data_IF_720001796379
#
_entry.id   IF_720001796379
#
_cell.length_a   1.000
_cell.length_b   1.000
_cell.length_c   1.000
_cell.angle_alpha   90.00
_cell.angle_beta   90.00
_cell.angle_gamma   90.00
#
_symmetry.space_group_name_H-M   'P 1'
#
loop_
_entity.id
_entity.type
_entity.pdbx_description
1 polymer ?
#
# COMPACT_ATOMS: atom_id res chain seq x y z
N UNK A 1 3.11 -12.15 0.42
CA UNK A 1 3.66 -11.14 -0.10
C UNK A 1 3.66 -10.58 1.37
N UNK A 2 4.31 -9.23 2.11
CA UNK A 2 4.21 -8.55 2.60
C UNK A 2 4.71 -7.52 2.60
N UNK A 3 3.47 -6.33 2.97
CA UNK A 3 3.99 -5.18 2.58
C UNK A 3 4.47 -4.40 3.90
N UNK A 4 5.04 -3.16 3.15
CA UNK A 4 5.47 -2.14 4.12
C UNK A 4 4.33 -0.63 4.10
N UNK A 5 3.86 -0.32 4.64
CA UNK A 5 3.12 1.01 4.52
C UNK A 5 3.73 1.91 5.60
N UNK A 6 4.21 2.91 5.10
CA UNK A 6 3.97 4.32 5.97
C UNK A 6 3.08 5.55 5.61
N UNK A 7 2.62 5.98 6.26
CA UNK A 7 1.41 7.53 6.41
C UNK A 7 2.65 8.33 5.96
N UNK A 8 2.30 9.61 5.15
CA UNK A 8 3.33 10.54 4.54
C UNK A 8 3.50 11.57 5.76
N UNK A 9 3.01 11.36 7.05
CA UNK A 9 3.23 11.98 8.22
C UNK A 9 4.10 11.52 8.83
N UNK A 10 4.20 10.23 8.89
CA UNK A 10 5.02 9.06 10.23
C UNK A 10 6.49 8.80 9.04
N UNK A 11 7.45 8.65 10.03
CA UNK A 11 8.64 8.06 9.70
C UNK A 11 8.94 6.79 9.89
N UNK A 12 7.64 5.74 10.59
CA UNK A 12 7.86 4.46 10.54
C UNK A 12 7.17 3.72 9.29
N UNK A 13 7.37 2.53 9.07
CA UNK A 13 6.82 1.88 8.06
C UNK A 13 6.19 0.82 9.07
N UNK A 14 5.10 0.70 8.92
CA UNK A 14 4.58 -0.64 9.63
C UNK A 14 4.09 -2.07 8.48
N UNK A 15 4.19 -3.27 8.95
CA UNK A 15 3.95 -4.40 7.92
C UNK A 15 2.76 -4.66 7.92
N UNK A 16 2.26 -4.96 6.80
CA UNK A 16 0.84 -5.46 6.50
C UNK A 16 0.52 -6.30 5.60
N UNK A 17 -0.28 -7.12 5.92
CA UNK A 17 -0.93 -8.14 4.96
C UNK A 17 -1.54 -7.41 3.74
N UNK A 18 -1.68 -8.38 2.89
CA UNK A 18 -2.61 -7.84 1.39
C UNK A 18 -4.12 -7.75 1.96
N UNK A 19 -4.62 -8.35 2.72
CA UNK A 19 -6.06 -7.74 3.43
C UNK A 19 -6.02 -6.78 4.27
N UNK A 20 -4.91 -6.08 4.62
CA UNK A 20 -4.76 -5.38 5.37
C UNK A 20 -5.01 -3.58 4.61
N UNK A 21 -3.90 -3.91 3.56
CA UNK A 21 -3.76 -3.18 2.55
C UNK A 21 -4.94 -3.02 1.73
N UNK A 22 -6.02 -3.86 1.72
CA UNK A 22 -7.25 -3.38 0.97
C UNK A 22 -8.16 -2.54 1.89
N UNK A 23 -8.29 -3.12 3.07
CA UNK A 23 -8.92 -2.19 3.99
C UNK A 23 -8.47 -1.19 3.95
N UNK A 24 -6.97 -0.93 4.52
CA UNK A 24 -6.80 0.54 4.41
C UNK A 24 -7.15 1.59 3.14
N UNK A 25 -7.03 0.55 1.81
CA UNK A 25 -7.43 1.20 0.25
C UNK A 25 -9.21 1.75 0.38
N UNK A 26 -9.91 0.88 0.83
CA UNK A 26 -11.40 0.83 1.32
C UNK A 26 -11.98 1.95 1.94
N UNK A 27 -11.11 2.02 3.24
CA UNK A 27 -11.18 3.43 4.36
C UNK A 27 -10.61 4.48 3.70
N UNK A 28 -9.67 4.67 2.58
CA UNK A 28 -9.12 5.57 2.31
C UNK A 28 -10.15 5.99 0.47
N UNK A 29 -10.28 5.15 0.13
CA UNK A 29 -11.09 5.39 -1.36
C UNK A 29 -12.56 4.94 -1.40
N UNK A 30 -13.59 5.23 -0.68
CA UNK A 30 -14.96 5.02 -0.28
C UNK A 30 -15.66 4.88 -1.64
N UNK A 31 -15.18 5.01 -2.75
CA UNK A 31 -15.79 4.38 -4.08
C UNK A 31 -14.70 3.78 -4.74
N UNK A 32 -13.66 3.82 -4.63
CA UNK A 32 -12.47 3.34 -5.26
C UNK A 32 -12.53 1.66 -5.52
N UNK A 33 -12.18 1.04 -6.85
CA UNK A 33 -11.57 0.03 -7.16
C UNK A 33 -10.18 -0.78 -5.85
N UNK A 34 -10.25 -0.76 -4.82
CA UNK A 34 -9.11 -1.40 -3.91
C UNK A 34 -8.74 -2.53 -3.91
N UNK A 35 -9.11 -3.60 -5.00
CA UNK A 35 -8.74 -4.48 -5.32
C UNK A 35 -7.54 -4.48 -6.63
N UNK A 36 -8.11 -3.27 -7.59
CA UNK A 36 -7.26 -2.70 -8.70
C UNK A 36 -6.16 -2.15 -8.32
N UNK A 37 -6.20 -1.55 -7.03
CA UNK A 37 -5.17 -0.59 -6.66
C UNK A 37 -3.99 -1.40 -5.89
N UNK A 38 -4.57 -2.56 -5.30
CA UNK A 38 -3.73 -3.13 -4.78
C UNK A 38 -3.14 -4.31 -6.14
N UNK A 39 -3.16 -4.28 -7.43
CA UNK A 39 -2.90 -4.80 -8.06
C UNK A 39 -1.80 -4.20 -8.73
N UNK A 40 -1.75 -2.51 -9.12
CA UNK A 40 -1.57 -1.88 -9.17
C UNK A 40 -0.08 -1.36 -8.30
N UNK A 41 -0.26 -1.50 -6.68
CA UNK A 41 0.69 -1.55 -5.85
C UNK A 41 1.67 -2.94 -6.29
N UNK A 42 1.23 -3.90 -6.14
CA UNK A 42 1.99 -5.14 -6.49
C UNK A 42 3.04 -5.06 -7.64
N UNK A 43 2.37 -4.70 -8.73
CA UNK A 43 3.24 -4.78 -9.84
C UNK A 43 4.20 -3.97 -10.00
N UNK A 44 4.02 -2.03 -9.57
CA UNK A 44 5.02 -0.86 -8.90
C UNK A 44 6.44 -1.42 -8.42
N UNK A 45 6.00 -2.15 -6.92
CA UNK A 45 6.65 -2.31 -6.11
C UNK A 45 7.62 -3.63 -6.69
N UNK A 46 7.49 -3.94 -7.16
CA UNK A 46 8.51 -5.18 -8.04
C UNK A 46 9.92 -5.35 -8.01
N UNK A 47 10.16 -4.06 -7.99
CA UNK A 47 11.71 -3.69 -8.60
C UNK A 47 12.59 -3.03 -7.51
N UNK A 48 11.94 -3.36 -6.06
CA UNK A 48 12.26 -2.09 -4.75
C UNK A 48 11.66 -0.85 -4.62
N UNK A 49 10.90 -0.39 -5.57
CA UNK A 49 9.77 0.92 -5.70
C UNK A 49 9.53 1.26 -4.49
N UNK A 50 9.52 2.16 -4.13
CA UNK A 50 7.99 2.93 -3.25
C UNK A 50 7.68 3.48 -3.62
N UNK A 51 6.39 2.88 -3.76
CA UNK A 51 4.90 3.88 -4.45
C UNK A 51 4.36 5.16 -3.08
N UNK A 52 3.64 6.09 -3.98
CA UNK A 52 2.58 6.66 -3.51
C UNK A 52 1.33 6.80 -3.53
N UNK A 53 0.37 6.25 -2.51
CA UNK A 53 -1.49 6.24 -2.83
C UNK A 53 -2.41 6.46 -1.87
N UNK A 54 -2.73 7.80 -1.83
CA UNK A 54 -3.60 8.69 -1.40
C UNK A 54 -2.19 9.24 -0.40
N UNK A 55 -2.58 9.18 0.95
CA UNK A 55 -1.53 9.68 1.93
C UNK A 55 -0.61 8.37 2.87
N UNK A 56 -0.46 7.24 1.99
CA UNK A 56 0.20 6.23 2.24
C UNK A 56 1.35 5.85 1.47
N UNK A 57 2.33 5.77 1.77
CA UNK A 57 3.71 4.82 0.74
C UNK A 57 3.81 3.78 1.14
N UNK A 58 4.27 2.36 0.25
CA UNK A 58 3.88 1.18 -0.53
C UNK A 58 5.29 0.82 -1.01
N UNK A 59 5.68 -0.26 -0.10
CA UNK A 59 6.89 -0.67 -0.62
C UNK A 59 6.96 -2.15 -0.39
N UNK A 60 7.27 -3.66 -1.11
CA UNK A 60 7.78 -4.91 -0.75
C UNK A 60 8.51 -4.81 0.42
N UNK A 61 7.80 -6.18 1.33
CA UNK A 61 9.24 -6.42 2.43
C UNK A 61 10.25 -7.47 1.88
N UNK A 62 11.21 -7.12 1.41
CA UNK A 62 12.50 -7.63 0.63
C UNK A 62 12.73 -8.79 2.01
#
# INVERSE_FOLDING_TARGET
>A
MKFLTQYINEKIWHEVSEEEVIKLLEATFSDGDAIGTLTYIKSACQNGKVITVGDSRYKIKS
#
